data_IF_926453784557
#
_entry.id   IF_926453784557
#
_cell.length_a   1.000
_cell.length_b   1.000
_cell.length_c   1.000
_cell.angle_alpha   90.00
_cell.angle_beta   90.00
_cell.angle_gamma   90.00
#
_symmetry.space_group_name_H-M   'P 1'
#
loop_
_entity.id
_entity.type
_entity.pdbx_description
1 polymer ?
#
# COMPACT_ATOMS: atom_id res chain seq x y z
N UNK A 1 -15.32 -4.47 -17.81
CA UNK A 1 -14.43 -5.02 -16.88
C UNK A 1 -14.33 -5.77 -15.75
N UNK A 2 -13.66 -6.80 -15.41
CA UNK A 2 -13.20 -7.34 -13.78
C UNK A 2 -13.16 -6.08 -12.75
N UNK A 3 -12.20 -5.33 -13.10
CA UNK A 3 -12.28 -3.83 -12.36
C UNK A 3 -13.23 -3.00 -11.95
N UNK A 4 -13.87 -2.80 -13.04
CA UNK A 4 -15.22 -1.95 -12.92
C UNK A 4 -16.38 -2.47 -12.41
N UNK A 5 -16.53 -3.94 -12.04
CA UNK A 5 -17.35 -4.53 -11.11
C UNK A 5 -16.96 -4.56 -9.59
N UNK A 6 -15.42 -4.51 -9.84
CA UNK A 6 -15.15 -4.90 -8.21
C UNK A 6 -14.82 -3.85 -7.60
N UNK A 7 -14.44 -2.63 -8.19
CA UNK A 7 -13.95 -1.29 -7.31
C UNK A 7 -15.11 -0.64 -6.78
N UNK A 8 -16.67 -0.93 -7.09
CA UNK A 8 -17.46 -0.63 -5.91
C UNK A 8 -17.80 -1.10 -4.99
N UNK A 9 -17.29 -2.62 -5.26
CA UNK A 9 -17.55 -3.46 -3.72
C UNK A 9 -16.27 -3.15 -2.56
N UNK A 10 -15.04 -2.85 -2.78
CA UNK A 10 -14.04 -2.68 -2.23
C UNK A 10 -13.77 -1.00 -2.17
N UNK A 11 -13.94 -0.12 -2.74
CA UNK A 11 -14.32 1.41 -2.29
C UNK A 11 -14.61 2.00 -0.90
N UNK A 12 -15.77 1.42 -0.73
CA UNK A 12 -16.27 1.38 1.08
C UNK A 12 -15.36 0.73 1.92
N UNK A 13 -14.57 0.01 1.70
CA UNK A 13 -13.84 -0.45 2.32
C UNK A 13 -12.44 -0.40 2.96
N UNK A 14 -12.26 1.05 1.57
CA UNK A 14 -10.67 1.20 1.78
C UNK A 14 -10.43 2.38 3.03
N UNK A 15 -9.25 2.59 3.66
CA UNK A 15 -9.25 3.33 4.29
C UNK A 15 -8.78 5.04 3.97
N UNK A 16 -9.43 6.16 4.66
CA UNK A 16 -9.23 7.42 4.31
C UNK A 16 -8.07 8.00 4.29
N UNK A 17 -7.04 7.29 4.88
CA UNK A 17 -5.58 7.20 4.80
C UNK A 17 -5.10 6.87 2.98
N UNK A 18 -5.86 5.98 2.05
CA UNK A 18 -5.49 5.61 1.31
C UNK A 18 -5.76 6.25 -0.16
N UNK A 19 -4.91 7.09 -0.89
CA UNK A 19 -5.04 7.96 -1.66
C UNK A 19 -5.22 7.26 -3.63
N UNK A 20 -4.07 6.10 -3.34
CA UNK A 20 -3.42 5.47 -4.28
C UNK A 20 -4.60 5.20 -5.75
N UNK A 21 -4.90 5.04 -6.54
CA UNK A 21 -5.44 4.55 -7.53
C UNK A 21 -7.23 4.53 -7.08
N UNK A 22 -7.80 5.58 -6.80
CA UNK A 22 -8.94 4.94 -6.07
C UNK A 22 -9.65 6.41 -6.58
N UNK A 23 -11.06 6.57 -7.13
CA UNK A 23 -11.66 7.39 -7.36
C UNK A 23 -11.82 8.74 -6.40
N UNK A 24 -11.87 9.64 -7.24
CA UNK A 24 -11.78 11.43 -6.32
C UNK A 24 -10.77 11.08 -5.81
N UNK A 25 -9.66 10.53 -5.49
CA UNK A 25 -8.85 11.08 -4.97
C UNK A 25 -7.41 11.06 -5.62
N UNK A 26 -6.49 11.75 -5.30
CA UNK A 26 -5.00 12.25 -5.68
C UNK A 26 -3.65 12.06 -5.17
N UNK A 27 -2.88 11.93 -5.43
CA UNK A 27 -1.32 12.41 -4.92
C UNK A 27 -1.40 13.67 -4.34
N UNK A 28 -2.31 15.08 -4.49
CA UNK A 28 -2.20 16.23 -3.97
C UNK A 28 -2.87 16.22 -2.87
N UNK A 29 -4.13 15.20 -3.31
CA UNK A 29 -4.93 15.02 -1.53
C UNK A 29 -4.06 14.58 -0.60
N UNK A 30 -3.15 12.89 -0.98
CA UNK A 30 -2.59 12.80 -0.05
C UNK A 30 -1.10 13.40 0.92
N UNK A 31 -0.83 14.35 -0.09
CA UNK A 31 0.03 15.60 0.26
C UNK A 31 -0.64 16.59 1.02
N UNK A 32 -1.48 16.71 0.55
CA UNK A 32 -2.64 18.22 1.57
C UNK A 32 -2.71 17.09 3.18
N UNK A 33 -3.13 15.92 3.06
CA UNK A 33 -3.39 15.17 4.78
C UNK A 33 -1.84 15.15 5.08
N UNK A 34 -1.07 14.67 4.53
CA UNK A 34 0.63 14.38 4.96
C UNK A 34 0.96 16.58 6.31
N UNK A 35 0.51 16.79 5.39
CA UNK A 35 0.73 18.24 5.73
C UNK A 35 0.21 18.42 6.97
N UNK A 36 -1.17 18.14 6.61
CA UNK A 36 -2.56 18.76 8.06
C UNK A 36 -1.64 17.64 8.96
N UNK A 37 -1.30 16.16 8.70
CA UNK A 37 -0.74 15.13 9.82
C UNK A 37 0.31 16.51 10.54
N UNK A 38 1.62 16.67 10.15
CA UNK A 38 2.91 17.47 10.36
C UNK A 38 1.92 18.30 11.33
N UNK A 39 1.71 19.08 10.85
CA UNK A 39 1.19 20.57 11.19
C UNK A 39 0.50 20.60 13.12
N UNK A 40 -0.79 19.30 12.56
CA UNK A 40 -1.16 18.56 14.14
C UNK A 40 0.06 17.84 15.08
N UNK A 41 1.45 17.89 14.81
CA UNK A 41 2.34 17.71 15.81
C UNK A 41 3.10 16.50 15.59
N UNK A 42 2.85 15.74 14.40
CA UNK A 42 3.31 14.19 14.02
C UNK A 42 4.70 14.80 13.25
N UNK A 43 5.89 14.72 13.91
CA UNK A 43 6.93 15.56 12.93
C UNK A 43 7.90 14.45 12.89
N UNK A 44 7.66 13.22 13.30
CA UNK A 44 8.31 12.43 12.66
C UNK A 44 7.92 11.13 11.84
N UNK A 45 7.96 10.44 11.11
CA UNK A 45 8.02 9.19 10.44
C UNK A 45 8.63 8.67 9.77
N UNK A 46 7.87 7.09 9.35
CA UNK A 46 8.39 5.75 9.01
C UNK A 46 8.10 6.29 7.50
N UNK A 47 8.38 5.94 6.59
CA UNK A 47 8.53 5.51 4.51
C UNK A 47 8.88 4.23 4.49
N UNK A 48 7.83 3.42 4.50
CA UNK A 48 7.97 1.97 4.27
C UNK A 48 8.07 1.91 2.81
N UNK A 49 9.38 1.36 2.05
CA UNK A 49 9.52 0.79 0.80
C UNK A 49 9.48 -0.91 0.91
N UNK A 50 8.42 -1.17 -0.06
CA UNK A 50 8.03 -2.44 -0.36
C UNK A 50 8.99 -3.40 -1.43
N UNK A 51 9.80 -4.12 -1.25
CA UNK A 51 10.69 -4.77 -2.60
C UNK A 51 9.85 -5.19 -3.77
N UNK A 52 10.21 -4.64 -4.43
CA UNK A 52 9.20 -5.11 -5.99
C UNK A 52 7.99 -5.88 -6.02
N UNK A 53 6.96 -4.86 -5.01
CA UNK A 53 5.50 -4.97 -4.80
C UNK A 53 4.67 -6.06 -5.76
N UNK A 54 4.70 -5.36 -7.23
CA UNK A 54 4.28 -6.39 -8.39
C UNK A 54 4.85 -7.55 -8.92
N UNK A 55 6.15 -7.73 -8.07
CA UNK A 55 6.55 -8.97 -8.54
C UNK A 55 6.54 -9.97 -7.56
N UNK A 56 6.16 -9.61 -6.40
CA UNK A 56 6.16 -10.57 -5.08
C UNK A 56 4.76 -10.78 -4.33
N UNK A 57 4.55 -10.06 -4.44
CA UNK A 57 2.78 -10.33 -3.85
C UNK A 57 2.52 -11.75 -3.97
N UNK A 58 1.98 -12.02 -2.70
CA UNK A 58 1.28 -13.87 -2.65
C UNK A 58 0.54 -14.45 -3.35
N UNK A 59 -0.06 -14.83 -4.43
CA UNK A 59 -1.33 -14.63 -5.22
C UNK A 59 -2.35 -15.88 -4.13
N UNK A 60 -1.81 -16.70 -3.54
CA UNK A 60 -2.51 -17.69 -2.85
C UNK A 60 -3.07 -16.49 -1.75
N UNK A 61 -2.72 -15.80 -0.99
CA UNK A 61 -3.22 -15.03 0.36
C UNK A 61 -3.78 -14.21 -0.71
N UNK A 62 -3.87 -12.99 -1.57
CA UNK A 62 -4.46 -12.19 -2.55
C UNK A 62 -5.68 -13.20 -2.74
N UNK A 63 -5.75 -14.40 -3.45
CA UNK A 63 -7.39 -14.88 -3.54
C UNK A 63 -7.74 -15.17 -2.15
N UNK A 64 -7.16 -15.75 -0.90
CA UNK A 64 -7.66 -15.68 0.27
C UNK A 64 -8.38 -14.61 0.82
N UNK A 65 -7.93 -13.42 0.42
CA UNK A 65 -8.41 -12.32 0.95
C UNK A 65 -9.40 -11.71 0.08
N UNK A 66 -9.42 -11.94 -1.06
CA UNK A 66 -10.54 -11.93 -2.07
C UNK A 66 -12.29 -12.53 -2.06
N UNK A 67 -11.62 -14.32 -1.91
CA UNK A 67 -13.06 -14.95 -1.10
C UNK A 67 -13.26 -14.50 0.25
N UNK A 68 -13.11 -13.58 0.58
CA UNK A 68 -13.56 -12.92 2.36
C UNK A 68 -15.16 -11.89 1.50
N UNK A 69 -14.94 -11.43 0.41
CA UNK A 69 -15.78 -10.28 -0.36
C UNK A 69 -16.52 -11.09 -1.38
N UNK A 70 -15.30 -11.73 -1.89
CA UNK A 70 -16.32 -12.13 -3.23
C UNK A 70 -16.95 -13.49 -3.19
N UNK A 71 -18.01 -13.75 -3.39
CA UNK A 71 -18.77 -15.07 -2.84
C UNK A 71 -18.97 -16.10 -4.38
N UNK A 72 -18.45 -15.02 -5.35
CA UNK A 72 -18.79 -15.94 -6.56
C UNK A 72 -17.56 -16.47 -7.23
N UNK A 73 -17.29 -18.07 -7.28
CA UNK A 73 -16.35 -18.67 -7.39
C UNK A 73 -15.91 -18.60 -8.55
N UNK A 74 -16.69 -17.75 -9.94
CA UNK A 74 -15.96 -17.57 -11.21
C UNK A 74 -15.09 -16.70 -11.25
N UNK A 75 -15.74 -16.05 -10.50
CA UNK A 75 -14.87 -14.02 -10.63
C UNK A 75 -13.63 -14.67 -9.85
N UNK A 76 -13.79 -15.11 -8.86
CA UNK A 76 -12.42 -15.97 -8.28
C UNK A 76 -11.27 -16.80 -9.18
N UNK A 77 -12.27 -17.56 -9.90
CA UNK A 77 -11.27 -18.71 -11.12
C UNK A 77 -10.84 -17.41 -11.96
N UNK A 78 -11.39 -16.39 -12.50
CA UNK A 78 -10.92 -15.54 -14.10
C UNK A 78 -9.82 -14.42 -13.02
N UNK A 79 -9.72 -14.26 -11.84
CA UNK A 79 -8.60 -13.80 -11.41
C UNK A 79 -7.71 -14.51 -11.20
N UNK A 80 -7.70 -15.79 -10.41
CA UNK A 80 -6.90 -16.55 -10.31
C UNK A 80 -5.62 -16.94 -11.76
N UNK A 81 -6.58 -16.99 -12.69
CA UNK A 81 -6.10 -17.17 -14.21
C UNK A 81 -5.46 -15.97 -14.56
N UNK A 82 -5.78 -14.74 -14.36
CA UNK A 82 -5.02 -13.63 -14.57
C UNK A 82 -3.65 -13.37 -13.72
N UNK A 83 -3.81 -13.94 -12.81
CA UNK A 83 -2.56 -13.79 -11.77
C UNK A 83 -1.44 -14.87 -11.91
N UNK A 84 -2.32 -15.58 -12.86
CA UNK A 84 -1.48 -17.49 -12.85
C UNK A 84 -0.75 -17.27 -14.52
N UNK A 85 -1.87 -15.99 -15.34
CA UNK A 85 -0.89 -16.08 -16.38
C UNK A 85 0.52 -15.81 -16.88
N UNK A 86 1.17 -15.63 -15.46
CA UNK A 86 2.65 -14.67 -15.64
C UNK A 86 3.07 -13.52 -16.76
N UNK A 87 4.38 -14.10 -16.87
CA UNK A 87 4.98 -12.86 -17.29
C UNK A 87 5.44 -13.56 -18.75
N UNK A 88 5.81 -12.95 -19.39
CA UNK A 88 6.36 -13.08 -20.71
C UNK A 88 8.06 -13.14 -20.98
N UNK A 89 8.30 -14.05 -21.10
CA UNK A 89 9.90 -14.41 -20.83
C UNK A 89 10.81 -14.65 -22.43
N UNK A 90 11.12 -13.75 -23.42
CA UNK A 90 11.67 -14.15 -24.28
C UNK A 90 10.60 -14.76 -25.32
N UNK A 91 9.44 -13.84 -25.15
CA UNK A 91 8.19 -14.61 -26.16
C UNK A 91 7.32 -15.44 -25.59
N UNK A 92 7.72 -16.45 -25.02
CA UNK A 92 6.77 -17.36 -24.53
C UNK A 92 6.52 -17.29 -22.45
N UNK A 93 4.95 -17.62 -22.66
CA UNK A 93 4.29 -17.45 -21.32
C UNK A 93 5.27 -18.26 -20.45
N UNK A 94 5.38 -17.49 -19.28
CA UNK A 94 5.74 -18.71 -17.84
C UNK A 94 4.60 -18.03 -16.57
N UNK A 95 3.99 -19.24 -16.13
CA UNK A 95 3.13 -19.60 -14.82
C UNK A 95 4.13 -19.21 -13.99
N UNK A 96 3.27 -18.03 -12.97
CA UNK A 96 4.21 -17.81 -11.53
C UNK A 96 3.04 -17.81 -11.17
N UNK A 97 3.40 -18.34 -9.61
CA UNK A 97 2.48 -18.39 -7.88
C UNK A 97 2.97 -16.75 -7.31
N UNK A 98 3.86 -16.50 -7.87
CA UNK A 98 4.03 -14.47 -7.27
C UNK A 98 3.56 -13.44 -8.25
N UNK A 99 3.37 -12.48 -7.08
CA UNK A 99 3.24 -11.56 -7.98
C UNK A 99 2.43 -11.14 -8.61
N UNK A 100 1.86 -9.67 -9.67
CA UNK A 100 0.53 -9.84 -10.08
C UNK A 100 1.46 -8.63 -11.39
N UNK A 101 0.52 -9.25 -12.66
CA UNK A 101 0.75 -7.84 -13.89
C UNK A 101 1.11 -6.64 -13.63
N UNK A 102 2.13 -6.13 -13.86
CA UNK A 102 2.15 -4.50 -14.29
C UNK A 102 1.70 -3.88 -15.34
N UNK A 103 1.00 -2.94 -14.87
CA UNK A 103 0.41 -2.51 -15.95
C UNK A 103 -0.92 -2.97 -16.50
N UNK A 104 -1.29 -3.93 -15.66
CA UNK A 104 -2.32 -4.36 -16.20
C UNK A 104 -3.64 -3.81 -15.17
N UNK A 105 -4.88 -3.41 -16.33
CA UNK A 105 -6.08 -2.86 -15.30
C UNK A 105 -6.46 -2.99 -13.90
N UNK A 106 -6.00 -4.19 -13.63
CA UNK A 106 -6.80 -4.96 -12.44
C UNK A 106 -5.51 -4.93 -11.50
N UNK A 107 -4.69 -4.44 -11.86
CA UNK A 107 -3.47 -5.27 -10.59
C UNK A 107 -3.46 -3.87 -9.82
N UNK A 108 -4.03 -2.28 -9.71
CA UNK A 108 -3.99 -1.34 -8.62
C UNK A 108 -5.21 -1.76 -7.80
N UNK A 109 -6.31 -2.15 -8.60
CA UNK A 109 -7.18 -2.56 -7.67
C UNK A 109 -6.61 -3.57 -6.35
N UNK A 110 -6.29 -4.37 -7.17
CA UNK A 110 -5.30 -5.63 -6.31
C UNK A 110 -4.61 -5.52 -5.43
N UNK A 111 -3.65 -4.58 -5.59
CA UNK A 111 -2.72 -3.97 -5.07
C UNK A 111 -3.09 -2.99 -3.69
N UNK A 112 -3.88 -2.11 -3.60
CA UNK A 112 -5.14 -1.53 -2.64
C UNK A 112 -5.65 -2.67 -1.61
N UNK A 113 -6.34 -3.79 -2.20
CA UNK A 113 -6.88 -4.56 -1.44
C UNK A 113 -5.81 -5.10 -0.62
N UNK A 114 -4.47 -5.96 -0.91
CA UNK A 114 -3.45 -6.41 -0.08
C UNK A 114 -3.33 -5.49 0.96
N UNK A 115 -2.69 -4.18 0.22
CA UNK A 115 -2.61 -2.78 1.58
C UNK A 115 -3.60 -2.36 2.71
N UNK A 116 -4.51 -2.80 1.95
CA UNK A 116 -5.87 -2.41 3.06
C UNK A 116 -5.22 -3.06 4.34
N UNK A 117 -4.97 -4.55 4.03
CA UNK A 117 -5.07 -4.74 5.44
C UNK A 117 -3.70 -4.12 6.43
N UNK A 118 -2.61 -3.50 5.73
CA UNK A 118 -1.60 -2.97 6.43
C UNK A 118 -2.32 -1.96 6.87
N UNK A 119 -3.30 -0.75 6.16
CA UNK A 119 -4.00 0.26 6.95
C UNK A 119 -5.30 -0.03 7.67
N UNK A 120 -5.65 -1.31 7.28
CA UNK A 120 -6.39 -1.18 9.10
C UNK A 120 -5.72 -1.76 10.42
N UNK A 121 -4.72 -2.12 9.99
CA UNK A 121 -3.20 -2.70 11.46
C UNK A 121 -2.90 -1.27 11.86
N UNK A 122 -3.10 -0.11 10.61
CA UNK A 122 -2.37 1.02 11.27
C UNK A 122 -3.46 1.68 12.18
N UNK A 123 -4.71 1.65 11.32
CA UNK A 123 -5.43 2.53 12.28
C UNK A 123 -5.83 1.63 13.36
N UNK A 124 -5.61 0.24 13.30
CA UNK A 124 -6.19 -0.36 14.97
C UNK A 124 -4.85 0.43 15.88
N UNK A 125 -3.76 0.54 15.96
CA UNK A 125 -2.80 1.02 15.93
C UNK A 125 -2.85 2.19 16.43
N UNK A 126 -3.78 3.17 16.06
CA UNK A 126 -3.83 4.58 15.90
C UNK A 126 -2.86 5.56 15.76
N UNK A 127 -2.22 5.14 14.48
CA UNK A 127 -1.14 6.15 14.08
C UNK A 127 -1.82 6.41 12.76
N UNK A 128 -1.53 7.79 12.63
CA UNK A 128 -1.56 9.07 11.33
C UNK A 128 -0.43 7.98 10.13
N UNK A 129 -1.20 7.99 8.90
CA UNK A 129 -0.46 7.80 7.83
C UNK A 129 -1.44 8.13 6.52
N UNK A 130 -0.81 8.42 5.52
CA UNK A 130 -0.98 8.23 4.26
C UNK A 130 -0.27 7.33 3.16
N UNK A 131 -0.89 6.57 2.17
CA UNK A 131 -0.58 5.51 1.80
C UNK A 131 -1.17 6.24 -0.04
N UNK A 132 -0.18 5.90 -1.04
CA UNK A 132 -0.40 6.31 -2.20
C UNK A 132 0.30 4.76 -2.89
N UNK A 133 -1.06 3.68 -3.12
CA UNK A 133 -0.14 2.84 -4.02
C UNK A 133 0.15 1.77 -2.65
N UNK A 134 1.99 1.67 -3.30
CA UNK A 134 2.81 0.98 -2.45
C UNK A 134 4.00 1.89 -1.46
N UNK A 135 3.93 3.21 -1.80
CA UNK A 135 4.33 4.50 -1.15
C UNK A 135 3.49 4.79 -0.12
N UNK A 136 4.10 4.59 1.12
CA UNK A 136 3.01 5.01 2.89
C UNK A 136 4.35 5.19 3.55
N UNK A 137 3.61 6.52 4.46
CA UNK A 137 4.05 7.81 4.70
C UNK A 137 3.37 7.16 6.36
N UNK A 138 3.85 6.84 6.92
CA UNK A 138 3.54 6.40 8.74
C UNK A 138 4.02 7.67 9.77
N UNK A 139 2.95 8.40 10.19
CA UNK A 139 3.60 9.62 11.55
C UNK A 139 3.41 9.17 12.97
N UNK A 140 4.79 9.95 13.45
CA UNK A 140 4.84 9.64 14.92
C UNK A 140 5.39 11.03 15.72
N UNK A 141 5.02 11.04 17.17
CA UNK A 141 5.25 11.95 17.56
C UNK A 141 6.88 12.26 17.94
N UNK A 142 7.87 11.17 18.00
CA UNK A 142 9.05 10.97 18.18
C UNK A 142 9.74 10.41 17.59
N UNK A 143 11.29 10.35 17.34
CA UNK A 143 12.37 9.64 16.68
C UNK A 143 11.49 8.02 16.82
N UNK A 144 12.61 7.93 18.20
CA UNK A 144 12.11 6.53 18.83
C UNK A 144 10.90 6.22 18.84
N UNK A 145 9.97 6.49 18.76
CA UNK A 145 8.13 6.10 18.48
C UNK A 145 8.44 5.81 17.21
N UNK A 146 9.15 6.46 15.79
CA UNK A 146 9.46 5.96 14.67
C UNK A 146 9.79 4.90 14.18
N UNK A 147 11.06 4.69 15.11
CA UNK A 147 11.78 3.82 14.95
C UNK A 147 11.16 1.87 15.86
N UNK A 148 10.66 2.33 16.41
CA UNK A 148 9.50 1.04 16.96
C UNK A 148 8.55 0.84 15.97
N UNK A 149 7.69 2.28 15.50
CA UNK A 149 6.85 1.86 14.19
C UNK A 149 7.66 0.74 13.44
N UNK A 150 8.94 1.19 12.64
CA UNK A 150 9.25 0.62 11.59
C UNK A 150 9.29 -0.71 11.72
N UNK A 151 9.83 -1.04 13.17
CA UNK A 151 10.11 -2.44 13.48
C UNK A 151 8.78 -3.79 13.46
N UNK A 152 8.07 -2.65 14.22
CA UNK A 152 6.86 -3.40 14.60
C UNK A 152 5.89 -3.59 13.23
N UNK A 153 6.21 -2.25 12.37
CA UNK A 153 4.95 -3.04 10.85
C UNK A 153 6.15 -3.85 9.93
N UNK A 154 7.69 -3.70 10.04
CA UNK A 154 8.37 -4.64 9.36
C UNK A 154 7.61 -6.02 9.95
N UNK A 155 7.51 -6.24 10.34
CA UNK A 155 7.31 -8.22 11.47
C UNK A 155 5.85 -8.19 10.49
N UNK A 156 4.89 -7.06 10.91
CA UNK A 156 3.57 -7.13 10.39
C UNK A 156 3.25 -7.14 8.95
N UNK A 157 3.98 -7.17 7.93
CA UNK A 157 4.20 -7.19 6.90
C UNK A 157 4.83 -8.06 6.21
N UNK A 158 5.65 -8.52 6.84
CA UNK A 158 6.64 -9.65 6.30
C UNK A 158 5.95 -11.39 6.75
N UNK A 159 5.16 -10.90 7.99
CA UNK A 159 4.60 -12.29 8.62
C UNK A 159 2.97 -12.37 8.09
N UNK A 160 2.62 -11.46 7.49
CA UNK A 160 0.81 -11.50 7.73
C UNK A 160 0.67 -11.12 6.28
N UNK A 161 1.30 -10.25 5.78
CA UNK A 161 1.15 -9.71 4.04
C UNK A 161 2.05 -10.63 3.27
N UNK A 162 2.78 -11.56 3.44
CA UNK A 162 4.05 -11.88 2.83
C UNK A 162 4.28 -10.58 1.70
N UNK A 163 4.71 -9.81 2.17
CA UNK A 163 5.51 -8.81 1.41
C UNK A 163 6.75 -8.90 2.44
N UNK A 164 7.82 -8.73 1.41
CA UNK A 164 9.34 -8.36 2.21
C UNK A 164 9.30 -6.65 2.12
N UNK A 165 9.82 -6.18 3.18
CA UNK A 165 10.24 -4.72 3.47
C UNK A 165 11.82 -4.37 2.84
N UNK A 166 12.30 -3.73 2.30
CA UNK A 166 13.17 -2.77 1.78
C UNK A 166 13.54 -2.04 2.64
N UNK A 167 14.62 -2.81 3.66
CA UNK A 167 15.19 -1.77 5.04
C UNK A 167 16.08 -0.91 4.71
N UNK A 168 16.83 -1.02 3.23
CA UNK A 168 17.82 0.04 2.77
C UNK A 168 17.20 1.35 2.45
N UNK A 169 15.59 0.66 2.31
CA UNK A 169 15.49 2.30 1.25
C UNK A 169 14.09 2.44 1.95
N UNK A 170 13.91 2.09 2.69
CA UNK A 170 12.87 2.81 3.92
C UNK A 170 13.64 3.39 5.11
N UNK A 171 12.76 4.67 4.90
CA UNK A 171 13.39 5.65 5.88
C UNK A 171 12.47 5.99 7.64
N UNK A 172 13.39 6.71 8.32
CA UNK A 172 12.93 6.68 9.38
C UNK A 172 13.39 7.95 10.10
N UNK A 173 12.70 8.85 10.23
CA UNK A 173 13.37 10.52 10.96
C UNK A 173 12.32 11.53 11.30
N UNK A 174 12.98 12.86 10.57
CA UNK A 174 12.30 13.93 10.88
C UNK A 174 11.56 13.86 9.04
N UNK A 175 9.83 14.03 9.31
CA UNK A 175 8.98 14.43 7.82
C UNK A 175 9.97 15.49 7.26
N UNK A 176 10.28 16.21 7.84
CA UNK A 176 10.64 17.48 6.91
C UNK A 176 12.33 17.36 5.97
N UNK A 177 13.38 15.97 6.45
CA UNK A 177 13.85 15.35 5.56
C UNK A 177 13.96 14.41 4.36
N UNK A 178 12.50 14.43 4.63
CA UNK A 178 11.96 13.14 3.69
C UNK A 178 11.20 13.87 2.17
N UNK A 179 11.32 12.90 1.27
CA UNK A 179 10.99 13.60 0.16
C UNK A 179 9.32 12.31 -0.26
N UNK A 180 8.49 12.84 -0.49
CA UNK A 180 7.23 11.64 -0.49
C UNK A 180 6.45 12.34 -1.80
N UNK A 181 6.44 11.49 -2.84
CA UNK A 181 5.81 11.77 -4.38
C UNK A 181 6.16 12.86 -4.66
N UNK A 182 7.63 13.04 -4.78
CA UNK A 182 8.40 14.12 -5.36
C UNK A 182 8.68 15.36 -4.20
N UNK A 183 7.75 15.68 -3.48
CA UNK A 183 7.61 16.56 -2.63
C UNK A 183 8.38 16.71 -1.18
N UNK A 184 8.85 17.92 -0.92
CA UNK A 184 8.98 17.88 0.77
C UNK A 184 8.18 18.46 1.89
N UNK A 185 8.38 18.51 2.76
CA UNK A 185 7.71 19.25 3.64
C UNK A 185 7.98 20.27 4.46
N UNK A 186 7.37 21.02 5.49
CA UNK A 186 7.28 21.97 5.92
C UNK A 186 6.25 22.07 6.64
N UNK A 187 6.75 22.52 8.21
CA UNK A 187 5.83 23.02 9.28
C UNK A 187 5.43 24.61 8.79
N UNK A 188 3.68 24.73 8.43
CA UNK A 188 3.16 26.20 8.61
C UNK A 188 3.16 26.70 9.55
N UNK A 189 3.79 28.35 9.27
CA UNK A 189 3.96 29.55 10.39
C UNK A 189 5.43 29.30 10.56
N UNK A 190 6.31 28.30 9.94
CA UNK A 190 7.87 28.54 9.90
C UNK A 190 8.10 29.55 8.52
N UNK A 191 7.87 30.55 8.63
CA UNK A 191 8.44 31.35 7.48
C UNK A 191 9.64 31.68 7.60
#
# INVERSE_FOLDING_TARGET
>A
SIAQVLTPMYEPQFSEGSYGFRPNRSAQGALKQAQRILDEGYEYAVGIDLERFFDTVNQSYLIELLSHTIKDGRVISLIHKYLYAGVMVNGVYQPTTEGTPQGGPLSPLLSNIVLNELDKELERRGHPFVRYADDSLIFCKSKRGAERVCEGLTKFIEKKLHLKVNLDKTEVGNVRGMKYLGHTFYKTGEG
#
